data_IF_733677883468
#
_entry.id   IF_733677883468
#
_cell.length_a   1.000
_cell.length_b   1.000
_cell.length_c   1.000
_cell.angle_alpha   90.00
_cell.angle_beta   90.00
_cell.angle_gamma   90.00
#
_symmetry.space_group_name_H-M   'P 1'
#
loop_
_entity.id
_entity.type
_entity.pdbx_description
1 polymer ?
#
# COMPACT_ATOMS: atom_id res chain seq x y z
N UNK A 1 -7.25 -5.91 18.43
CA UNK A 1 -8.23 -6.20 17.83
C UNK A 1 -9.00 -4.57 17.75
N UNK A 2 -8.38 -3.58 19.19
CA UNK A 2 -8.95 -2.31 19.16
C UNK A 2 -8.86 -1.55 17.88
N UNK A 3 -7.34 -1.30 17.30
CA UNK A 3 -7.04 -0.47 16.05
C UNK A 3 -7.77 -0.95 14.71
N UNK A 4 -8.23 -2.79 14.73
CA UNK A 4 -8.87 -2.84 13.15
C UNK A 4 -10.14 -2.18 13.23
N UNK A 5 -10.98 -2.51 14.50
CA UNK A 5 -12.45 -1.86 14.55
C UNK A 5 -12.17 -0.75 14.38
N UNK A 6 -11.80 0.56 15.26
CA UNK A 6 -11.08 1.45 15.10
C UNK A 6 -11.56 2.04 13.58
N UNK A 7 -10.72 1.35 12.45
CA UNK A 7 -10.71 1.54 10.88
C UNK A 7 -11.99 1.20 10.50
N UNK A 8 -12.49 0.10 10.70
CA UNK A 8 -13.69 -0.38 10.45
C UNK A 8 -14.93 0.79 10.44
N UNK A 9 -14.86 1.58 11.74
CA UNK A 9 -15.74 2.56 12.45
C UNK A 9 -15.51 3.40 11.67
N UNK A 10 -14.42 3.96 11.54
CA UNK A 10 -14.47 5.50 10.59
C UNK A 10 -14.59 5.41 9.31
N UNK A 11 -14.10 3.73 8.68
CA UNK A 11 -14.71 3.62 7.25
C UNK A 11 -16.15 3.87 6.83
N UNK A 12 -16.37 2.88 7.84
CA UNK A 12 -18.56 3.16 7.83
C UNK A 12 -18.97 4.40 8.48
N UNK A 13 -18.55 5.26 8.86
CA UNK A 13 -18.79 6.46 9.41
C UNK A 13 -18.53 7.39 8.17
N UNK A 14 -17.61 6.98 7.36
CA UNK A 14 -17.41 7.53 5.57
C UNK A 14 -18.26 6.98 4.73
N UNK A 15 -19.51 6.15 5.06
CA UNK A 15 -20.23 5.65 3.72
C UNK A 15 -19.09 4.89 3.37
N UNK A 16 -18.61 3.95 3.27
CA UNK A 16 -17.35 2.89 2.70
C UNK A 16 -18.14 1.82 3.10
N UNK A 17 -18.64 1.07 2.17
CA UNK A 17 -19.31 -0.44 2.69
C UNK A 17 -17.95 -1.18 2.87
N UNK A 18 -18.35 -2.31 4.16
CA UNK A 18 -16.93 -3.35 3.96
C UNK A 18 -17.56 -4.54 3.62
N UNK A 19 -17.10 -4.71 2.13
CA UNK A 19 -16.94 -5.95 1.75
C UNK A 19 -16.27 -7.32 2.57
N UNK A 20 -16.47 -8.66 2.08
CA UNK A 20 -15.53 -9.55 2.60
C UNK A 20 -13.85 -9.22 1.87
N UNK A 21 -13.93 -9.06 0.96
CA UNK A 21 -12.69 -8.66 0.19
C UNK A 21 -11.90 -7.41 0.95
N UNK A 22 -12.61 -5.97 1.11
CA UNK A 22 -12.28 -5.22 1.77
C UNK A 22 -11.65 -5.29 3.60
N UNK A 23 -12.60 -6.52 4.17
CA UNK A 23 -11.99 -6.96 5.30
C UNK A 23 -10.25 -7.67 5.39
N UNK A 24 -10.53 -8.72 4.52
CA UNK A 24 -9.45 -9.49 3.74
C UNK A 24 -8.36 -8.71 3.74
N UNK A 25 -8.50 -7.21 3.22
CA UNK A 25 -7.12 -6.14 2.47
C UNK A 25 -7.14 -5.60 3.51
N UNK A 26 -7.97 -5.24 4.90
CA UNK A 26 -7.46 -4.73 5.67
C UNK A 26 -6.99 -5.39 6.47
N UNK A 27 -7.23 -6.94 6.29
CA UNK A 27 -6.51 -7.60 7.37
C UNK A 27 -4.58 -7.62 7.20
N UNK A 28 -4.82 -8.04 5.90
CA UNK A 28 -3.55 -8.16 4.82
C UNK A 28 -2.71 -6.83 5.27
N UNK A 29 -3.43 -5.96 4.87
CA UNK A 29 -2.34 -4.44 5.52
C UNK A 29 -2.35 -4.48 6.59
N UNK A 30 -2.50 -4.87 7.80
CA UNK A 30 -2.42 -4.48 8.94
C UNK A 30 -1.47 -5.96 9.82
N UNK A 31 -1.81 -6.62 9.22
CA UNK A 31 -0.53 -7.98 9.82
C UNK A 31 0.71 -7.79 9.37
N UNK A 32 1.42 -7.11 8.50
CA UNK A 32 2.35 -6.95 8.29
C UNK A 32 3.17 -5.50 7.84
N UNK A 33 4.68 -5.32 7.68
CA UNK A 33 4.58 -4.61 7.27
C UNK A 33 5.45 -4.42 5.74
N UNK A 34 4.74 -3.57 5.28
CA UNK A 34 4.72 -3.93 3.48
C UNK A 34 5.77 -2.70 2.84
N UNK A 35 6.56 -3.00 2.41
CA UNK A 35 7.66 -2.01 1.27
C UNK A 35 6.87 -1.99 0.45
N UNK A 36 6.13 -2.51 -0.71
CA UNK A 36 5.46 -2.34 -1.71
C UNK A 36 3.63 -2.43 -2.21
N UNK A 37 3.35 -2.05 -2.92
CA UNK A 37 2.04 -2.30 -2.90
C UNK A 37 1.41 -3.63 -4.18
N UNK A 38 2.87 -4.48 -4.72
CA UNK A 38 3.25 -5.66 -5.02
C UNK A 38 2.84 -6.46 -4.03
N UNK A 39 3.67 -6.62 -2.79
CA UNK A 39 3.70 -7.49 -2.05
C UNK A 39 2.33 -7.87 -1.63
N UNK A 40 1.32 -6.58 -1.06
CA UNK A 40 0.22 -6.07 -0.47
C UNK A 40 -0.83 -7.54 -1.39
N UNK A 41 -0.43 -6.87 -2.49
CA UNK A 41 -1.22 -7.81 -3.84
C UNK A 41 -0.93 -9.34 -3.95
N UNK A 42 0.45 -9.73 -3.68
CA UNK A 42 0.67 -11.12 -3.68
C UNK A 42 -0.24 -11.84 -2.40
N UNK A 43 0.37 -10.94 -1.11
CA UNK A 43 -0.51 -11.61 0.16
C UNK A 43 -2.07 -12.05 -0.08
N UNK A 44 -2.81 -11.06 -0.44
CA UNK A 44 -3.82 -11.16 -0.76
C UNK A 44 -4.57 -12.01 -1.97
N UNK A 45 -4.02 -12.18 -2.95
CA UNK A 45 -3.98 -12.92 -3.62
C UNK A 45 -3.78 -14.69 -3.25
N UNK A 46 -3.00 -15.11 -2.36
CA UNK A 46 -3.09 -15.72 -1.80
C UNK A 46 -4.15 -16.56 -0.70
N UNK A 47 -4.83 -15.13 -0.32
CA UNK A 47 -5.93 -15.53 0.77
C UNK A 47 -7.51 -15.69 -0.21
N UNK A 48 -7.35 -14.41 -1.01
CA UNK A 48 -8.92 -14.37 -2.34
C UNK A 48 -8.15 -14.15 -3.57
N UNK A 49 -8.22 -15.07 -4.59
CA UNK A 49 -7.74 -15.28 -5.97
C UNK A 49 -8.94 -14.08 -6.32
N UNK A 50 -10.03 -13.87 -6.00
CA UNK A 50 -10.58 -12.80 -6.84
C UNK A 50 -10.37 -11.41 -5.86
N UNK A 51 -9.30 -10.91 -5.85
CA UNK A 51 -8.79 -9.73 -5.18
C UNK A 51 -7.56 -9.49 -6.68
N UNK A 52 -8.35 -8.90 -7.68
CA UNK A 52 -7.03 -7.88 -8.33
C UNK A 52 -6.30 -6.77 -7.91
N UNK A 53 -5.23 -6.43 -8.46
CA UNK A 53 -4.07 -5.11 -7.85
C UNK A 53 -5.25 -3.92 -8.40
N UNK A 54 -6.49 -3.61 -8.88
CA UNK A 54 -7.42 -2.63 -8.80
C UNK A 54 -8.12 -2.20 -7.41
N UNK A 55 -7.91 -3.72 -6.85
CA UNK A 55 -8.72 -3.53 -5.82
C UNK A 55 -7.78 -3.17 -4.20
N UNK A 56 -6.45 -3.20 -4.61
CA UNK A 56 -5.74 -3.46 -4.02
C UNK A 56 -5.13 -1.77 -3.54
N UNK A 57 -5.40 -1.42 -4.81
CA UNK A 57 -4.92 0.40 -5.16
C UNK A 57 -6.06 1.23 -4.49
N UNK A 58 -6.98 0.86 -4.77
CA UNK A 58 -8.45 1.62 -4.11
C UNK A 58 -8.68 1.18 -2.81
N UNK A 59 -7.67 0.28 -1.85
CA UNK A 59 -7.92 -0.06 -0.63
C UNK A 59 -7.16 0.95 -0.35
N UNK A 60 -5.75 0.81 -0.61
CA UNK A 60 -4.54 1.60 -0.02
C UNK A 60 -4.93 2.76 -0.30
N UNK A 61 -5.72 3.47 -1.31
CA UNK A 61 -5.97 5.05 -1.69
C UNK A 61 -6.98 5.62 -0.35
N UNK A 62 -8.04 4.74 0.14
CA UNK A 62 -9.14 4.74 0.63
C UNK A 62 -8.37 5.03 2.09
N UNK A 63 -7.60 4.08 2.68
CA UNK A 63 -6.67 3.89 3.66
C UNK A 63 -5.96 5.40 3.94
N UNK A 64 -5.21 5.93 2.65
CA UNK A 64 -4.33 7.29 2.95
C UNK A 64 -5.30 8.09 3.15
N UNK A 65 -6.56 7.98 2.51
CA UNK A 65 -7.58 9.23 2.61
C UNK A 65 -8.20 9.30 3.68
N UNK A 66 -8.27 8.11 4.54
CA UNK A 66 -8.72 8.21 6.11
C UNK A 66 -7.39 8.85 6.91
N UNK A 67 -6.52 8.59 6.71
CA UNK A 67 -5.21 9.06 7.45
C UNK A 67 -4.03 7.71 8.36
N UNK A 68 -5.25 6.43 7.74
CA UNK A 68 -4.33 4.95 8.49
C UNK A 68 -3.28 4.83 7.54
N UNK A 69 -3.18 4.75 6.36
CA UNK A 69 -1.66 4.71 6.20
C UNK A 69 -1.22 5.99 5.28
N UNK A 70 0.81 5.92 5.62
CA UNK A 70 1.29 7.21 4.94
C UNK A 70 1.93 6.14 4.02
N UNK A 71 2.14 7.34 3.04
CA UNK A 71 2.90 7.11 1.55
C UNK A 71 4.39 7.37 1.66
N UNK A 72 5.09 6.24 1.97
CA UNK A 72 6.55 6.35 2.31
C UNK A 72 7.18 6.50 0.88
N UNK A 73 7.87 7.09 -0.09
CA UNK A 73 8.09 6.94 -1.11
C UNK A 73 9.89 6.37 -1.11
N UNK A 74 10.65 5.69 -1.93
CA UNK A 74 11.80 5.70 -1.12
C UNK A 74 12.59 5.48 -2.76
N UNK A 75 13.83 6.13 -2.83
CA UNK A 75 14.31 6.23 -4.29
C UNK A 75 15.45 6.70 -3.86
N UNK A 76 16.73 6.30 -4.14
CA UNK A 76 18.23 6.74 -3.44
C UNK A 76 18.93 6.91 -4.72
N UNK A 77 19.64 8.12 -5.13
CA UNK A 77 20.17 8.28 -6.18
C UNK A 77 21.62 8.69 -5.00
N UNK A 78 23.06 8.31 -6.36
CA UNK A 78 24.46 8.45 -5.82
C UNK A 78 24.79 9.90 -5.58
N UNK A 79 25.69 10.42 -5.02
CA UNK A 79 26.17 10.94 -4.33
C UNK A 79 27.33 11.88 -5.60
N UNK A 80 27.73 13.49 -5.96
CA UNK A 80 28.03 13.98 -7.23
C UNK A 80 29.14 13.36 -7.42
N UNK A 81 29.75 13.49 -6.67
CA UNK A 81 31.62 12.71 -7.09
C UNK A 81 31.94 11.01 -7.86
N UNK A 82 30.71 10.34 -7.79
CA UNK A 82 30.22 8.73 -8.31
C UNK A 82 29.16 9.20 -10.01
N UNK A 83 28.99 10.29 -9.87
CA UNK A 83 27.83 10.78 -11.27
C UNK A 83 28.65 11.36 -12.26
N UNK A 84 30.14 11.62 -12.15
CA UNK A 84 31.36 12.77 -12.80
C UNK A 84 31.68 11.58 -13.88
N UNK A 85 31.73 10.29 -13.77
CA UNK A 85 31.92 8.90 -14.93
C UNK A 85 31.12 8.90 -15.56
N UNK A 86 29.88 9.54 -15.60
CA UNK A 86 28.97 8.85 -16.43
C UNK A 86 28.63 9.59 -17.95
N UNK A 87 29.29 11.93 -17.76
CA UNK A 87 29.21 12.64 -18.07
C UNK A 87 30.49 12.41 -19.30
N UNK A 88 31.02 11.48 -19.60
CA UNK A 88 32.72 11.94 -20.46
C UNK A 88 32.35 10.93 -22.02
N UNK A 89 31.24 10.48 -22.38
CA UNK A 89 30.76 9.70 -23.46
C UNK A 89 29.90 10.56 -24.37
N UNK A 90 29.27 11.10 -24.29
CA UNK A 90 28.64 11.77 -25.13
C UNK A 90 29.55 13.24 -25.93
N UNK A 91 30.60 12.83 -26.70
CA UNK A 91 31.32 13.32 -27.60
C UNK A 91 30.30 13.51 -28.93
#
# INVERSE_FOLDING_TARGET
MQQREQIIGELKRRGKRMTDQRKIMLDVILEGRWSSCKEIYYEASKRDPGIGKATVYRMIAVLEEIGVLNRCRQYSLRNEDELSSITSDAS
#
